data_IF_272952510771
#
_entry.id   IF_272952510771
#
_cell.length_a   1.000
_cell.length_b   1.000
_cell.length_c   1.000
_cell.angle_alpha   90.00
_cell.angle_beta   90.00
_cell.angle_gamma   90.00
#
_symmetry.space_group_name_H-M   'P 1'
#
loop_
_entity.id
_entity.type
_entity.pdbx_description
1 polymer ?
#
# COMPACT_ATOMS: atom_id res chain seq x y z
N UNK A 1 -18.15 -2.33 6.76
CA UNK A 1 -18.20 -0.68 7.34
C UNK A 1 -19.45 0.33 6.71
N UNK A 2 -20.17 0.46 7.90
CA UNK A 2 -21.55 1.37 7.64
C UNK A 2 -21.29 2.78 7.39
N UNK A 3 -21.92 3.39 6.67
CA UNK A 3 -21.81 4.62 6.15
C UNK A 3 -21.39 5.53 6.97
N UNK A 4 -21.85 5.62 8.50
CA UNK A 4 -21.69 6.41 9.42
C UNK A 4 -20.38 6.01 10.48
N UNK A 5 -19.55 4.90 9.87
CA UNK A 5 -18.34 4.98 10.28
C UNK A 5 -17.22 5.30 9.26
N UNK A 6 -17.71 5.58 8.06
CA UNK A 6 -17.19 6.04 7.30
C UNK A 6 -16.84 7.30 7.02
N UNK A 7 -17.94 8.20 7.68
CA UNK A 7 -18.01 9.73 6.97
C UNK A 7 -17.19 10.32 8.77
N UNK A 8 -17.93 9.43 9.69
CA UNK A 8 -16.39 9.81 11.17
C UNK A 8 -14.63 9.30 10.45
N UNK A 9 -14.17 8.75 9.90
CA UNK A 9 -13.29 8.20 9.59
C UNK A 9 -12.45 9.11 8.63
N UNK A 10 -13.40 9.70 7.76
CA UNK A 10 -13.28 10.28 6.63
C UNK A 10 -12.73 12.12 7.01
N UNK A 11 -14.01 12.38 8.51
CA UNK A 11 -13.73 13.76 8.88
C UNK A 11 -12.48 13.84 9.74
N UNK A 12 -12.13 12.54 10.33
CA UNK A 12 -11.21 12.76 11.56
C UNK A 12 -9.95 13.17 10.31
N UNK A 13 -9.19 11.69 9.50
CA UNK A 13 -8.51 12.15 8.19
C UNK A 13 -8.33 13.67 7.83
N UNK A 14 -9.55 13.90 7.69
CA UNK A 14 -9.44 16.00 6.93
C UNK A 14 -8.99 16.71 8.44
N UNK A 15 -9.59 16.27 9.63
CA UNK A 15 -8.76 17.55 10.58
C UNK A 15 -7.53 16.94 11.06
N UNK A 16 -6.89 15.84 10.74
CA UNK A 16 -6.06 15.63 11.41
C UNK A 16 -5.29 16.54 9.94
N UNK A 17 -5.42 16.22 8.71
CA UNK A 17 -4.67 17.21 7.52
C UNK A 17 -4.61 18.29 7.94
N UNK A 18 -5.74 19.30 8.17
CA UNK A 18 -5.76 20.64 8.27
C UNK A 18 -5.05 21.32 9.40
N UNK A 19 -5.07 20.14 10.89
CA UNK A 19 -4.35 20.58 12.06
C UNK A 19 -2.79 20.66 11.49
N UNK A 20 -2.60 19.56 10.97
CA UNK A 20 -1.28 19.41 10.87
C UNK A 20 -0.17 20.63 9.96
N UNK A 21 -1.32 20.76 9.12
CA UNK A 21 -0.86 21.81 8.00
C UNK A 21 -0.34 23.23 9.31
N UNK A 22 -1.51 23.37 10.06
CA UNK A 22 -1.11 24.68 11.12
C UNK A 22 -0.16 24.52 11.83
N UNK A 23 0.20 23.29 12.42
CA UNK A 23 0.27 23.22 13.43
C UNK A 23 2.50 22.85 12.87
N UNK A 24 2.45 22.25 11.78
CA UNK A 24 4.06 21.96 10.68
C UNK A 24 4.15 20.55 11.27
N UNK A 25 3.52 19.93 11.79
CA UNK A 25 3.74 18.69 11.95
C UNK A 25 3.33 17.41 10.96
N UNK A 26 3.59 16.57 10.43
CA UNK A 26 3.71 15.88 9.09
C UNK A 26 3.34 14.41 9.57
N UNK A 27 1.63 14.61 10.27
CA UNK A 27 1.39 13.49 11.16
C UNK A 27 1.03 12.22 9.85
N UNK A 28 0.74 12.63 8.71
CA UNK A 28 0.77 11.41 8.08
C UNK A 28 2.41 10.69 7.35
N UNK A 29 3.21 11.15 7.76
CA UNK A 29 4.85 10.98 7.86
C UNK A 29 5.47 10.28 9.31
N UNK A 30 4.18 10.16 10.33
CA UNK A 30 4.60 9.97 11.71
C UNK A 30 4.84 8.31 11.35
N UNK A 31 5.52 7.65 12.10
CA UNK A 31 5.94 6.13 12.13
C UNK A 31 5.46 5.67 13.53
N UNK A 32 5.25 4.37 13.66
CA UNK A 32 4.61 3.86 14.61
C UNK A 32 5.79 2.64 14.84
N UNK A 33 5.98 2.06 15.80
CA UNK A 33 6.97 1.05 16.38
C UNK A 33 7.73 -0.05 15.49
N UNK A 34 6.97 -0.22 14.61
CA UNK A 34 7.44 -0.88 13.24
C UNK A 34 7.62 -0.16 12.28
N UNK A 35 7.98 1.02 12.17
CA UNK A 35 8.18 2.16 10.58
C UNK A 35 7.15 2.33 10.27
N UNK A 36 5.88 2.01 10.32
CA UNK A 36 4.82 1.66 9.61
C UNK A 36 4.14 2.86 9.89
N UNK A 37 3.62 3.75 8.95
CA UNK A 37 3.01 5.16 8.51
C UNK A 37 1.45 4.77 8.70
N UNK A 38 0.91 6.09 8.43
CA UNK A 38 -0.64 5.73 8.40
C UNK A 38 -1.19 4.67 7.08
N UNK A 39 -0.34 4.68 5.66
CA UNK A 39 -0.73 4.09 4.64
C UNK A 39 -0.02 2.78 4.89
N UNK A 40 1.02 2.33 5.57
CA UNK A 40 0.91 0.88 5.60
C UNK A 40 0.08 0.35 6.40
N UNK A 41 -0.78 0.96 7.76
CA UNK A 41 -1.51 0.41 8.40
C UNK A 41 -3.01 0.32 7.80
N UNK A 42 -3.05 1.52 6.79
CA UNK A 42 -4.84 1.31 6.23
C UNK A 42 -4.03 0.38 5.06
N UNK A 43 -3.18 0.39 4.41
CA UNK A 43 -2.92 -0.93 3.36
C UNK A 43 -3.00 -2.58 4.18
N UNK A 44 -2.17 -2.85 4.85
CA UNK A 44 -2.70 -4.15 5.59
C UNK A 44 -3.67 -4.52 5.92
N UNK A 45 -4.25 -3.72 6.30
CA UNK A 45 -5.96 -4.05 7.01
C UNK A 45 -7.05 -4.04 5.73
N UNK A 46 -6.49 -3.23 4.32
CA UNK A 46 -6.85 -3.15 3.58
C UNK A 46 -8.36 -2.08 3.07
N UNK A 47 -7.87 -0.92 4.00
CA UNK A 47 -8.39 0.34 3.99
C UNK A 47 -8.45 0.91 2.97
N UNK A 48 -8.96 0.92 2.08
CA UNK A 48 -8.43 1.36 0.41
C UNK A 48 -8.90 2.94 0.49
N UNK A 49 -9.76 2.76 0.60
CA UNK A 49 -10.56 4.28 1.26
C UNK A 49 -9.58 5.46 2.03
N UNK A 50 -9.48 4.83 3.25
CA UNK A 50 -8.87 5.51 4.46
C UNK A 50 -6.70 5.81 3.61
N UNK A 51 -6.42 4.68 2.52
CA UNK A 51 -5.38 5.20 1.88
C UNK A 51 -5.38 6.50 0.80
N UNK A 52 -6.78 6.19 0.06
CA UNK A 52 -7.61 7.48 -0.77
C UNK A 52 -7.18 8.66 0.08
N UNK A 53 -7.96 8.56 0.87
CA UNK A 53 -7.80 10.06 1.79
C UNK A 53 -6.51 10.37 2.36
N UNK A 54 -5.98 9.62 2.87
CA UNK A 54 -4.49 9.95 3.29
C UNK A 54 -3.61 10.19 2.01
N UNK A 55 -3.81 10.01 0.94
CA UNK A 55 -3.17 9.87 -0.42
C UNK A 55 -3.41 11.20 -0.98
N UNK A 56 -4.91 11.62 -0.54
CA UNK A 56 -4.95 13.03 -1.39
C UNK A 56 -5.67 12.61 -2.81
N UNK A 57 -6.63 13.19 -2.98
CA UNK A 57 -7.32 12.97 -4.01
C UNK A 57 -6.99 13.16 -5.74
N UNK A 58 -5.89 14.21 -5.17
CA UNK A 58 -4.98 14.69 -6.31
C UNK A 58 -3.72 14.11 -6.18
N UNK A 59 -3.46 13.31 -5.42
CA UNK A 59 -1.74 12.62 -5.37
C UNK A 59 -1.04 13.38 -4.52
N UNK A 60 -1.65 14.49 -3.64
CA UNK A 60 -1.15 15.30 -2.79
C UNK A 60 0.03 14.81 -2.14
N UNK A 61 0.01 13.79 -1.61
CA UNK A 61 1.21 12.81 -0.59
C UNK A 61 1.30 11.83 -0.97
N UNK A 62 1.51 11.49 -2.59
CA UNK A 62 2.05 10.41 -3.51
C UNK A 62 3.11 9.66 -2.33
N UNK A 63 4.18 10.67 -2.23
CA UNK A 63 5.58 10.32 -1.89
C UNK A 63 5.41 9.47 -0.29
N UNK A 64 4.10 9.10 -0.07
CA UNK A 64 4.01 7.74 0.96
C UNK A 64 3.79 6.70 0.85
N UNK A 65 3.52 6.15 -0.84
CA UNK A 65 3.24 4.97 -0.88
C UNK A 65 5.14 4.37 -1.11
N UNK A 66 5.88 5.35 -1.39
CA UNK A 66 7.00 4.58 -1.67
C UNK A 66 7.96 4.52 -0.17
N UNK A 67 7.80 5.05 0.91
CA UNK A 67 7.89 5.12 2.09
C UNK A 67 7.97 3.16 2.77
N UNK A 68 9.42 3.21 3.44
CA UNK A 68 9.24 1.79 3.78
C UNK A 68 9.65 1.55 5.22
N UNK A 69 8.71 1.14 6.20
CA UNK A 69 8.88 0.62 7.45
C UNK A 69 9.59 -0.28 7.64
N UNK A 70 10.26 -0.58 8.78
CA UNK A 70 11.49 -1.26 9.18
C UNK A 70 12.09 -2.65 8.64
N UNK A 71 10.85 -3.59 7.92
CA UNK A 71 10.94 -4.41 7.65
C UNK A 71 11.22 -4.28 5.71
N UNK A 72 11.42 -3.09 5.36
CA UNK A 72 11.57 -2.76 3.88
C UNK A 72 10.37 -2.62 3.07
N UNK A 73 8.96 -2.95 3.85
CA UNK A 73 7.31 -2.92 2.96
C UNK A 73 7.57 -1.48 3.07
N UNK A 74 6.58 -1.01 2.00
CA UNK A 74 6.34 0.16 1.35
C UNK A 74 4.27 -0.48 1.66
N UNK A 75 3.34 0.69 1.59
CA UNK A 75 2.06 -0.09 1.83
C UNK A 75 1.39 -0.96 1.25
N UNK A 76 2.14 -0.73 -0.58
CA UNK A 76 1.82 -1.89 -1.37
C UNK A 76 2.07 -3.24 -1.31
N UNK A 77 3.27 -3.77 -0.62
CA UNK A 77 4.02 -4.84 0.17
C UNK A 77 3.13 -5.24 1.35
N UNK A 78 2.69 -4.46 1.73
CA UNK A 78 2.00 -4.59 3.12
C UNK A 78 0.21 -5.25 2.60
N UNK A 79 -0.29 -4.90 1.53
CA UNK A 79 -1.82 -4.66 1.25
C UNK A 79 -1.40 -5.99 0.53
N UNK A 80 -0.43 -6.29 -0.32
CA UNK A 80 -0.07 -8.11 -1.19
C UNK A 80 0.19 -9.25 -0.02
N UNK A 81 1.03 -9.08 1.33
CA UNK A 81 1.54 -10.11 2.22
C UNK A 81 0.33 -9.93 2.83
N UNK A 82 -1.01 -9.51 2.80
CA UNK A 82 -2.13 -9.41 3.29
C UNK A 82 -3.62 -9.82 2.73
N UNK A 83 -3.04 -10.37 1.70
CA UNK A 83 -4.07 -10.41 0.33
C UNK A 83 -5.31 -9.05 0.19
N UNK A 84 -4.62 -8.18 0.62
CA UNK A 84 -5.95 -6.94 0.68
C UNK A 84 -6.24 -6.23 -0.72
N UNK A 85 -7.48 -7.28 -1.43
CA UNK A 85 -7.05 -6.72 -3.24
C UNK A 85 -7.83 -5.51 -3.21
N UNK A 86 -8.67 -4.50 -2.52
CA UNK A 86 -8.91 -3.41 -2.64
C UNK A 86 -8.11 -2.63 -2.57
N UNK A 87 -7.10 -2.56 -1.77
CA UNK A 87 -5.86 -1.51 -0.93
C UNK A 87 -5.05 -1.65 -2.32
N UNK A 88 -4.29 -3.13 -2.01
CA UNK A 88 -3.47 -3.47 -3.38
C UNK A 88 -3.60 -3.12 -5.10
N UNK A 89 -5.62 -2.98 -5.40
CA UNK A 89 -5.44 -2.33 -6.66
C UNK A 89 -5.58 -0.70 -6.68
N UNK A 90 -5.95 0.00 -6.02
CA UNK A 90 -5.62 0.98 -5.54
C UNK A 90 -3.96 1.73 -5.85
N UNK A 91 -3.58 0.65 -4.84
CA UNK A 91 -2.47 1.36 -4.67
C UNK A 91 -1.38 1.23 -5.82
N UNK A 92 -1.60 0.19 -6.40
CA UNK A 92 -0.95 -0.32 -7.97
C UNK A 92 -1.38 0.80 -9.28
N UNK A 93 -2.84 1.15 -9.04
CA UNK A 93 -2.90 2.19 -9.85
C UNK A 93 -2.54 3.40 -9.79
N UNK A 94 -2.00 4.01 -8.56
CA UNK A 94 -1.33 5.04 -8.31
C UNK A 94 -0.29 5.28 -9.10
N UNK A 95 0.64 4.40 -9.53
CA UNK A 95 1.56 4.04 -10.28
C UNK A 95 1.39 3.59 -11.77
N UNK A 96 0.24 3.31 -12.22
CA UNK A 96 -0.28 2.89 -13.57
C UNK A 96 0.33 1.64 -13.75
N UNK A 97 0.37 0.59 -12.89
CA UNK A 97 0.90 -0.55 -12.34
C UNK A 97 2.54 -0.45 -13.16
N UNK A 98 2.82 0.55 -13.01
CA UNK A 98 4.65 0.85 -13.12
C UNK A 98 5.24 1.24 -11.94
N UNK A 99 5.35 -0.08 -10.91
CA UNK A 99 5.68 0.38 -9.81
C UNK A 99 7.29 -0.13 -9.75
N UNK A 100 8.24 0.71 -9.95
CA UNK A 100 9.52 0.29 -10.22
C UNK A 100 9.93 -1.27 -9.11
N UNK A 101 10.68 -2.24 -9.78
CA UNK A 101 10.94 -3.46 -9.32
C UNK A 101 11.21 -3.37 -7.57
N UNK A 102 11.89 -2.53 -7.61
CA UNK A 102 12.69 -2.25 -6.05
C UNK A 102 11.07 -1.63 -5.07
N UNK A 103 10.34 -1.45 -5.38
CA UNK A 103 8.88 -1.30 -4.57
C UNK A 103 8.05 -2.62 -4.64
N UNK A 104 8.59 -3.60 -4.66
CA UNK A 104 8.01 -4.93 -5.20
C UNK A 104 8.97 -5.84 -3.70
N UNK A 105 10.15 -5.10 -3.48
CA UNK A 105 10.96 -6.28 -2.75
C UNK A 105 11.24 -5.92 -1.68
N UNK A 106 11.36 -6.24 -0.36
CA UNK A 106 11.47 -6.37 0.79
C UNK A 106 12.79 -6.45 1.26
N UNK A 107 13.31 -6.26 2.54
CA UNK A 107 14.96 -6.01 2.89
C UNK A 107 15.50 -6.83 2.86
N UNK A 108 14.81 -8.14 3.13
CA UNK A 108 15.53 -9.60 3.05
C UNK A 108 15.33 -10.05 1.36
N UNK A 109 15.33 -9.33 0.55
CA UNK A 109 14.87 -10.36 -0.55
C UNK A 109 13.69 -10.74 -1.26
N UNK A 110 13.04 -11.13 -0.42
CA UNK A 110 12.03 -11.79 -1.09
C UNK A 110 11.01 -10.22 -2.09
N UNK A 111 10.18 -11.08 -3.09
CA UNK A 111 9.43 -10.08 -4.04
C UNK A 111 8.29 -10.40 -3.39
N UNK A 112 6.94 -9.62 -3.89
CA UNK A 112 5.64 -9.73 -3.11
C UNK A 112 5.29 -11.41 -3.82
N UNK A 113 5.60 -11.97 -4.84
CA UNK A 113 5.56 -12.97 -4.90
C UNK A 113 5.91 -13.75 -4.40
N UNK A 114 7.15 -13.97 -3.73
CA UNK A 114 7.87 -14.78 -2.69
C UNK A 114 7.37 -15.15 -1.68
N UNK A 115 5.82 -13.90 -1.22
CA UNK A 115 5.41 -13.95 0.01
C UNK A 115 4.14 -14.66 -0.21
N UNK A 116 3.22 -14.01 -1.49
CA UNK A 116 2.17 -14.88 -1.65
C UNK A 116 2.79 -16.42 -2.12
N UNK A 117 3.65 -16.82 -2.66
CA UNK A 117 3.26 -18.31 -2.46
C UNK A 117 3.89 -18.71 -0.85
N UNK A 118 4.57 -18.31 -0.48
CA UNK A 118 4.59 -18.86 1.24
C UNK A 118 3.29 -18.64 2.06
N UNK A 119 2.54 -17.92 1.73
CA UNK A 119 1.00 -17.66 2.51
C UNK A 119 0.14 -18.88 1.93
N UNK A 120 0.43 -19.32 0.64
CA UNK A 120 -0.68 -20.23 0.21
C UNK A 120 -2.03 -19.20 -0.37
N UNK A 121 -1.41 -18.26 -0.96
CA UNK A 121 -2.43 -17.35 -1.35
C UNK A 121 -2.64 -17.73 -3.29
N UNK A 122 -1.96 -18.79 -3.41
CA UNK A 122 -1.36 -19.07 -5.20
C UNK A 122 -2.76 -19.02 -5.70
N UNK A 123 -4.30 -19.56 -5.69
CA UNK A 123 -5.38 -19.25 -6.59
C UNK A 123 -5.82 -17.66 -6.80
N UNK A 124 -5.04 -16.95 -5.52
CA UNK A 124 -5.63 -15.48 -5.95
C UNK A 124 -4.23 -14.39 -6.38
N UNK A 125 -3.05 -14.64 -5.92
CA UNK A 125 -2.32 -13.34 -6.87
C UNK A 125 -1.75 -13.71 -8.32
N UNK A 126 -2.05 -15.07 -8.94
CA UNK A 126 -1.75 -15.12 -10.44
C UNK A 126 -2.51 -14.38 -11.00
N UNK A 127 -3.58 -14.23 -11.13
CA UNK A 127 -4.49 -13.56 -12.02
C UNK A 127 -4.18 -12.12 -12.61
N UNK A 128 -4.63 -11.22 -11.47
CA UNK A 128 -4.70 -10.27 -10.98
C UNK A 128 -3.06 -9.56 -11.76
N UNK A 129 -2.22 -10.05 -11.17
CA UNK A 129 -0.78 -9.98 -11.30
C UNK A 129 -0.20 -9.95 -12.60
N UNK A 130 -0.44 -11.11 -13.42
CA UNK A 130 -0.16 -11.33 -14.67
C UNK A 130 -1.13 -10.24 -15.45
N UNK A 131 -2.13 -10.19 -15.43
CA UNK A 131 -2.71 -8.88 -16.05
C UNK A 131 -1.96 -7.23 -16.18
N UNK A 132 -1.71 -7.13 -15.27
CA UNK A 132 -0.84 -5.52 -14.74
C UNK A 132 -0.19 -5.50 -14.96
N UNK A 133 1.21 -6.44 -14.96
CA UNK A 133 2.56 -6.56 -14.95
C UNK A 133 2.63 -7.78 -15.92
N UNK A 134 3.12 -7.33 -17.49
CA UNK A 134 3.46 -7.83 -18.27
C UNK A 134 4.47 -8.35 -18.37
N UNK A 135 5.63 -7.67 -17.62
CA UNK A 135 7.07 -7.34 -17.40
C UNK A 135 7.40 -8.78 -16.45
N UNK A 136 6.41 -9.41 -15.63
CA UNK A 136 7.15 -10.08 -14.48
C UNK A 136 7.38 -11.82 -15.53
N UNK A 137 6.55 -12.05 -16.96
CA UNK A 137 6.45 -12.70 -17.39
C UNK A 137 7.81 -13.45 -17.46
N UNK A 138 9.01 -12.70 -17.54
CA UNK A 138 10.32 -12.99 -18.06
C UNK A 138 10.66 -14.11 -16.66
N UNK A 139 10.72 -13.66 -15.13
CA UNK A 139 11.08 -13.95 -14.31
C UNK A 139 10.59 -16.18 -13.82
N UNK A 140 9.48 -16.35 -15.05
CA UNK A 140 8.69 -18.07 -14.26
C UNK A 140 9.17 -18.44 -15.51
N UNK A 141 10.02 -18.47 -16.72
CA UNK A 141 10.11 -19.09 -17.31
C UNK A 141 11.79 -19.77 -17.10
N UNK A 142 12.47 -19.05 -15.74
CA UNK A 142 13.88 -19.39 -16.34
C UNK A 142 14.57 -20.56 -14.56
N UNK A 143 13.32 -21.18 -14.54
CA UNK A 143 13.88 -22.09 -13.27
C UNK A 143 12.98 -23.20 -13.90
#
# INVERSE_FOLDING_TARGET
MDLDEEVVVHDLVNAIIEHSQRARVKAMEMVNDGGDTPPHVAASRGFAKICKWIIGTDKERIYLVSQRNKHGENPLIGAAINWKKQAFAYLSNLSDHNAPLQDLVQDNGDTILHCAIMREYFGFFLIPIFSSFSSLYIFLVDY
#
